data_IF_923071364683
#
_entry.id   IF_923071364683
#
_cell.length_a   1.000
_cell.length_b   1.000
_cell.length_c   1.000
_cell.angle_alpha   90.00
_cell.angle_beta   90.00
_cell.angle_gamma   90.00
#
_symmetry.space_group_name_H-M   'P 1'
#
loop_
_entity.id
_entity.type
_entity.pdbx_description
1 polymer ?
#
# COMPACT_ATOMS: atom_id res chain seq x y z
N UNK A 1 -17.34 13.11 3.32
CA UNK A 1 -15.82 12.24 3.60
C UNK A 1 -15.68 11.41 2.08
N UNK A 2 -15.06 12.75 1.57
CA UNK A 2 -14.80 11.99 0.03
C UNK A 2 -14.12 10.73 -0.44
N UNK A 3 -14.11 9.78 -0.42
CA UNK A 3 -13.91 8.13 -0.69
C UNK A 3 -12.18 8.02 -1.29
N UNK A 4 -11.49 7.99 0.22
CA UNK A 4 -9.80 7.52 0.38
C UNK A 4 -9.63 6.33 -0.60
N UNK A 5 -10.42 5.98 -1.72
CA UNK A 5 -10.14 4.17 -2.12
C UNK A 5 -9.20 4.56 -3.68
N UNK A 6 -9.43 5.48 -4.42
CA UNK A 6 -8.88 5.21 -5.37
C UNK A 6 -7.21 5.21 -5.50
N UNK A 7 -6.54 5.09 -5.19
CA UNK A 7 -4.77 5.04 -5.18
C UNK A 7 -4.40 4.09 -4.30
N UNK A 8 -4.74 3.37 -3.32
CA UNK A 8 -3.81 1.76 -2.77
C UNK A 8 -4.46 0.44 -3.47
N UNK A 9 -5.73 1.04 -4.44
CA UNK A 9 -6.22 -0.25 -5.30
C UNK A 9 -5.06 -0.47 -6.55
N UNK A 10 -4.52 0.80 -6.91
CA UNK A 10 -4.25 0.78 -7.94
C UNK A 10 -2.84 0.40 -8.46
N UNK A 11 -2.19 -0.34 -7.11
CA UNK A 11 -0.96 -0.87 -6.93
C UNK A 11 -1.35 -1.99 -6.56
N UNK A 12 -2.69 -2.87 -6.72
CA UNK A 12 -2.79 -4.30 -6.26
C UNK A 12 -3.68 -4.80 -7.14
N UNK A 13 -4.37 -3.90 -8.23
CA UNK A 13 -5.38 -4.14 -9.83
C UNK A 13 -4.66 -4.18 -10.86
N UNK A 14 -3.02 -4.43 -10.98
CA UNK A 14 -2.61 -4.62 -12.40
C UNK A 14 -2.45 -5.77 -12.73
N UNK A 15 -3.11 -7.10 -12.03
CA UNK A 15 -3.43 -8.07 -12.57
C UNK A 15 -4.63 -8.71 -12.70
N UNK A 16 -5.46 -7.87 -12.63
CA UNK A 16 -6.78 -8.43 -13.18
C UNK A 16 -7.80 -7.70 -14.46
N UNK A 17 -6.63 -8.44 -15.28
CA UNK A 17 -7.18 -8.08 -16.66
C UNK A 17 -7.25 -9.41 -17.30
N UNK A 18 -7.87 -10.66 -17.16
CA UNK A 18 -8.11 -11.96 -16.95
C UNK A 18 -9.91 -12.14 -16.36
N UNK A 19 -10.54 -11.58 -17.02
CA UNK A 19 -12.07 -12.10 -17.15
C UNK A 19 -13.18 -10.92 -17.38
N UNK A 20 -13.19 -10.38 -19.07
CA UNK A 20 -13.65 -9.41 -19.38
C UNK A 20 -13.40 -8.99 -21.28
N UNK A 21 -13.11 -9.70 -21.68
CA UNK A 21 -12.94 -10.03 -23.14
C UNK A 21 -13.28 -11.09 -23.28
N UNK A 22 -15.13 -10.97 -24.10
CA UNK A 22 -15.55 -12.55 -24.79
C UNK A 22 -14.51 -13.01 -25.75
N UNK A 23 -13.59 -13.92 -26.24
CA UNK A 23 -13.27 -14.54 -27.55
C UNK A 23 -14.49 -14.28 -28.61
N UNK A 24 -14.27 -13.54 -29.50
CA UNK A 24 -14.77 -13.48 -30.95
C UNK A 24 -14.56 -14.65 -31.27
N UNK A 25 -15.58 -15.99 -31.15
CA UNK A 25 -16.15 -16.99 -32.09
C UNK A 25 -14.54 -17.79 -32.30
N UNK A 26 -14.08 -18.77 -31.26
CA UNK A 26 -14.05 -20.27 -32.28
C UNK A 26 -15.04 -21.44 -30.50
N UNK A 27 -14.95 -22.38 -30.87
CA UNK A 27 -16.18 -22.95 -30.12
C UNK A 27 -15.22 -24.02 -29.33
N UNK A 28 -15.55 -24.14 -28.01
CA UNK A 28 -15.60 -25.43 -27.34
C UNK A 28 -16.50 -25.40 -26.35
N UNK A 29 -17.32 -26.11 -25.85
CA UNK A 29 -18.52 -26.54 -25.39
C UNK A 29 -17.85 -26.91 -23.35
N UNK A 30 -18.09 -25.87 -22.61
CA UNK A 30 -18.04 -26.05 -21.34
C UNK A 30 -18.21 -24.72 -20.74
N UNK A 31 -19.81 -25.00 -19.62
CA UNK A 31 -20.53 -23.80 -19.07
C UNK A 31 -19.69 -23.39 -18.36
N UNK A 32 -19.37 -21.81 -17.76
CA UNK A 32 -18.63 -21.74 -16.36
C UNK A 32 -19.83 -22.31 -15.13
N UNK A 33 -19.42 -23.39 -14.50
CA UNK A 33 -20.00 -23.65 -13.53
C UNK A 33 -20.57 -22.64 -12.63
N UNK A 34 -21.87 -22.57 -12.52
CA UNK A 34 -22.42 -21.40 -11.42
C UNK A 34 -21.83 -21.25 -9.81
N UNK A 35 -21.25 -22.47 -9.57
CA UNK A 35 -20.19 -22.62 -8.46
C UNK A 35 -19.14 -21.74 -8.41
N UNK A 36 -18.34 -21.85 -9.50
CA UNK A 36 -16.97 -21.00 -9.46
C UNK A 36 -17.19 -19.13 -9.26
N UNK A 37 -18.54 -19.13 -10.23
CA UNK A 37 -18.77 -17.83 -10.46
C UNK A 37 -19.41 -16.97 -8.90
N UNK A 38 -19.82 -17.82 -8.36
CA UNK A 38 -20.35 -17.46 -6.99
C UNK A 38 -18.58 -17.17 -5.84
N UNK A 39 -17.68 -18.40 -5.73
CA UNK A 39 -16.81 -18.38 -4.78
C UNK A 39 -15.85 -16.98 -5.48
N UNK A 40 -15.84 -17.15 -6.55
CA UNK A 40 -15.03 -15.78 -7.08
C UNK A 40 -15.46 -14.36 -6.97
N UNK A 41 -16.71 -14.09 -6.63
CA UNK A 41 -17.73 -12.93 -6.51
C UNK A 41 -17.19 -12.59 -4.35
N UNK A 42 -17.14 -14.16 -4.00
CA UNK A 42 -17.63 -13.63 -2.27
C UNK A 42 -15.80 -13.53 -2.21
N UNK A 43 -14.65 -14.13 -2.94
CA UNK A 43 -13.57 -13.89 -2.28
C UNK A 43 -13.20 -12.62 -3.16
N UNK A 44 -14.15 -12.01 -3.94
CA UNK A 44 -13.71 -10.09 -4.60
C UNK A 44 -13.98 -9.17 -3.40
N UNK A 45 -15.33 -9.26 -2.79
CA UNK A 45 -15.85 -8.97 -1.40
C UNK A 45 -15.16 -8.51 -0.49
N UNK A 46 -14.04 -9.77 -0.21
CA UNK A 46 -14.10 -10.49 1.37
C UNK A 46 -12.49 -9.58 1.59
N UNK A 47 -11.87 -9.30 0.10
CA UNK A 47 -10.53 -9.25 -0.61
C UNK A 47 -10.53 -7.46 -0.56
N UNK A 48 -12.25 -7.13 -0.93
CA UNK A 48 -12.42 -5.88 -0.76
C UNK A 48 -12.14 -5.06 0.72
N UNK A 49 -12.91 -5.46 1.51
CA UNK A 49 -13.16 -5.71 2.48
C UNK A 49 -11.82 -5.29 3.66
N UNK A 50 -10.94 -6.42 2.92
CA UNK A 50 -9.76 -6.51 3.85
C UNK A 50 -8.83 -5.25 3.54
N UNK A 51 -8.89 -4.71 2.35
CA UNK A 51 -8.38 -3.99 1.72
C UNK A 51 -8.76 -2.26 2.24
N UNK A 52 -10.11 -2.12 1.90
CA UNK A 52 -10.43 -1.18 2.57
C UNK A 52 -9.93 -1.12 4.33
N UNK A 53 -10.33 -1.95 5.29
CA UNK A 53 -9.34 -1.92 6.36
C UNK A 53 -8.07 -1.81 6.54
N UNK A 54 -7.26 -2.50 5.74
CA UNK A 54 -5.93 -1.96 5.24
C UNK A 54 -5.82 -1.00 5.56
N UNK A 55 -6.26 0.17 4.24
CA UNK A 55 -5.97 1.51 4.08
C UNK A 55 -6.54 3.03 4.87
N UNK A 56 -7.65 2.43 6.04
CA UNK A 56 -8.36 3.03 7.03
C UNK A 56 -7.16 2.89 8.04
N UNK A 57 -7.26 1.69 8.35
CA UNK A 57 -6.21 1.76 9.77
C UNK A 57 -4.63 1.92 9.19
N UNK A 58 -4.02 1.79 8.35
CA UNK A 58 -3.01 2.40 7.80
C UNK A 58 -3.07 4.12 8.32
N UNK A 59 -3.58 4.31 7.37
CA UNK A 59 -3.98 6.07 7.80
C UNK A 59 -4.26 6.54 8.71
N UNK A 60 -5.27 6.12 9.91
CA UNK A 60 -5.82 6.39 10.96
C UNK A 60 -5.21 5.94 12.05
N UNK A 61 -3.86 4.70 11.99
CA UNK A 61 -3.32 4.28 13.20
C UNK A 61 -2.89 5.58 14.16
N UNK A 62 -2.90 5.41 15.47
CA UNK A 62 -2.97 5.84 16.99
C UNK A 62 -4.10 6.79 17.49
N UNK A 63 -5.27 6.90 16.92
CA UNK A 63 -6.21 7.43 17.34
C UNK A 63 -6.65 8.74 16.22
N UNK A 64 -5.94 8.73 15.21
CA UNK A 64 -6.16 10.19 14.45
C UNK A 64 -5.60 9.86 13.16
N UNK A 65 -5.48 10.39 12.26
CA UNK A 65 -5.04 10.79 10.70
C UNK A 65 -3.00 10.53 11.01
N UNK A 66 -2.26 9.84 9.83
CA UNK A 66 -1.51 9.92 9.84
C UNK A 66 -0.35 11.40 9.56
N UNK A 67 0.29 11.61 11.17
CA UNK A 67 1.08 13.07 11.49
C UNK A 67 1.84 13.13 10.30
N UNK A 68 2.71 14.39 10.21
CA UNK A 68 3.83 14.95 9.02
C UNK A 68 4.92 14.52 10.22
N UNK A 69 5.78 13.98 9.59
CA UNK A 69 7.33 13.78 10.67
C UNK A 69 8.09 15.11 10.70
N UNK A 70 7.38 16.29 9.27
CA UNK A 70 8.25 17.39 9.03
C UNK A 70 8.45 18.07 10.19
N UNK A 71 9.58 19.27 10.77
CA UNK A 71 9.00 20.49 11.59
C UNK A 71 8.15 21.07 10.75
N UNK A 72 7.12 21.35 11.51
CA UNK A 72 6.32 23.02 11.90
C UNK A 72 6.67 24.12 11.35
N UNK A 73 6.17 24.01 10.30
CA UNK A 73 6.88 25.43 9.10
C UNK A 73 6.80 26.81 9.80
N UNK A 74 5.41 26.43 11.04
CA UNK A 74 5.11 28.29 11.48
C UNK A 74 5.61 27.99 12.70
N UNK A 75 6.30 27.13 13.63
CA UNK A 75 7.43 27.30 14.57
C UNK A 75 8.31 28.38 14.97
N UNK A 76 7.61 29.46 14.14
CA UNK A 76 8.63 30.44 14.15
C UNK A 76 9.64 31.03 15.69
N UNK A 77 9.11 30.31 17.06
CA UNK A 77 9.54 29.95 18.15
C UNK A 77 9.51 28.71 18.47
N UNK A 78 10.82 28.60 18.87
CA UNK A 78 11.41 27.41 20.39
C UNK A 78 10.62 25.42 20.24
N UNK A 79 9.70 25.37 19.20
CA UNK A 79 9.61 23.69 19.07
C UNK A 79 10.59 23.34 18.23
N UNK A 80 11.36 22.41 18.79
CA UNK A 80 12.81 21.23 18.45
C UNK A 80 12.41 20.63 17.47
N UNK A 81 12.45 20.72 16.60
CA UNK A 81 12.72 19.95 15.02
C UNK A 81 11.98 18.38 14.94
N UNK A 82 12.48 17.88 16.40
CA UNK A 82 12.11 16.70 16.88
C UNK A 82 10.64 16.37 17.38
N UNK A 83 10.26 17.26 17.58
CA UNK A 83 8.55 16.72 18.54
C UNK A 83 7.61 16.31 17.70
N UNK A 84 7.30 16.86 16.50
CA UNK A 84 6.47 16.08 15.20
C UNK A 84 7.28 14.64 14.37
N UNK A 85 7.94 14.56 14.72
CA UNK A 85 9.54 13.36 13.86
C UNK A 85 8.41 12.32 15.57
N UNK A 86 8.82 12.74 16.40
CA UNK A 86 8.75 11.60 17.95
C UNK A 86 7.21 11.55 17.57
N UNK A 87 6.17 12.31 17.88
CA UNK A 87 4.95 11.89 17.79
C UNK A 87 4.55 10.77 16.44
N UNK A 88 4.97 11.25 15.36
CA UNK A 88 4.86 10.54 14.07
C UNK A 88 5.53 8.19 14.23
N UNK A 89 6.54 8.76 15.19
CA UNK A 89 7.21 7.64 15.65
C UNK A 89 6.05 6.93 16.48
N UNK A 90 5.64 7.65 17.64
CA UNK A 90 4.60 7.30 18.49
C UNK A 90 3.40 6.86 18.10
N UNK A 91 3.40 7.32 16.89
CA UNK A 91 1.99 6.62 16.00
C UNK A 91 2.32 5.73 15.21
N UNK A 92 3.38 5.27 14.45
CA UNK A 92 3.74 3.97 13.85
C UNK A 92 5.24 4.02 14.29
N UNK A 93 5.53 2.82 14.64
CA UNK A 93 7.04 2.41 15.30
C UNK A 93 7.65 2.31 13.73
N UNK A 94 9.02 2.39 14.24
CA UNK A 94 9.67 1.96 13.12
C UNK A 94 10.20 0.65 12.63
N UNK A 95 9.74 -0.52 13.13
CA UNK A 95 9.94 -1.46 13.05
C UNK A 95 7.87 -2.15 12.56
N UNK A 96 7.44 -1.52 12.56
CA UNK A 96 5.60 -1.85 12.27
C UNK A 96 6.06 -0.99 10.51
N UNK A 97 6.61 0.74 10.34
CA UNK A 97 6.29 0.71 9.63
C UNK A 97 7.19 0.50 8.14
N UNK A 98 8.44 0.09 8.85
CA UNK A 98 9.08 -0.98 7.78
C UNK A 98 8.83 -2.13 7.32
N UNK A 99 8.12 -2.98 8.25
CA UNK A 99 7.12 -4.46 7.93
C UNK A 99 6.19 -4.08 7.09
N UNK A 100 5.02 -3.12 7.16
CA UNK A 100 4.52 -2.48 5.98
C UNK A 100 5.01 -1.87 4.80
N UNK A 101 5.98 -1.70 4.53
CA UNK A 101 6.39 -1.21 3.21
C UNK A 101 6.80 -2.77 2.57
N UNK A 102 7.80 -3.35 3.68
CA UNK A 102 8.53 -4.69 3.29
C UNK A 102 6.94 -5.56 2.63
N UNK A 103 5.93 -5.98 3.16
CA UNK A 103 5.08 -6.19 2.83
C UNK A 103 4.24 -5.54 1.64
N UNK A 104 4.39 -4.19 1.22
CA UNK A 104 3.78 -3.48 -0.16
C UNK A 104 4.94 -4.20 -1.41
N UNK A 105 5.76 -4.44 -0.76
CA UNK A 105 6.84 -4.73 -2.07
C UNK A 105 6.40 -6.10 -2.46
N UNK A 106 5.64 -7.03 -1.78
CA UNK A 106 5.59 -8.53 -2.14
C UNK A 106 4.12 -8.55 -3.62
N UNK A 107 5.39 -8.86 -4.77
CA UNK A 107 4.87 -8.89 -6.07
C UNK A 107 5.16 -10.32 -6.48
N UNK A 108 4.23 -10.92 -7.65
CA UNK A 108 4.36 -12.31 -8.51
C UNK A 108 5.46 -12.36 -9.18
N UNK A 109 5.94 -10.56 -9.51
CA UNK A 109 6.68 -10.49 -10.87
C UNK A 109 7.82 -10.39 -10.43
N UNK A 110 8.87 -10.49 -11.13
CA UNK A 110 10.21 -10.44 -11.47
C UNK A 110 10.93 -9.22 -12.04
N UNK A 111 11.48 -7.91 -10.95
CA UNK A 111 11.97 -7.02 -11.24
C UNK A 111 13.35 -6.96 -11.21
N UNK A 112 13.96 -6.29 -12.64
CA UNK A 112 15.47 -5.88 -12.62
C UNK A 112 15.85 -5.22 -11.42
N UNK A 113 14.92 -4.15 -11.02
CA UNK A 113 15.23 -3.11 -9.28
C UNK A 113 13.71 -3.39 -9.51
N UNK A 114 13.55 -3.26 -7.81
CA UNK A 114 12.71 -2.93 -7.01
C UNK A 114 11.85 -1.62 -6.99
N UNK A 115 10.88 -1.59 -8.01
CA UNK A 115 9.82 -0.51 -9.11
C UNK A 115 9.85 0.12 -7.36
N UNK A 116 9.49 -0.17 -6.13
CA UNK A 116 8.52 0.90 -5.26
C UNK A 116 9.48 1.63 -4.73
N UNK A 117 10.97 0.55 -4.74
CA UNK A 117 11.85 1.88 -4.06
C UNK A 117 12.12 2.76 -5.48
N UNK A 118 12.48 2.36 -6.30
CA UNK A 118 12.53 3.66 -7.71
C UNK A 118 11.84 4.60 -7.69
N UNK A 119 10.49 4.37 -8.05
CA UNK A 119 9.39 5.15 -7.32
C UNK A 119 9.29 6.33 -6.01
N UNK A 120 10.33 5.69 -5.23
CA UNK A 120 10.34 6.47 -3.37
C UNK A 120 11.25 7.35 -3.89
N UNK A 121 12.22 7.47 -5.04
CA UNK A 121 13.40 7.79 -4.93
C UNK A 121 13.25 8.48 -6.02
N UNK A 122 12.49 8.48 -6.88
CA UNK A 122 11.67 9.43 -8.28
C UNK A 122 10.93 10.62 -7.50
N UNK A 123 9.64 10.28 -6.92
CA UNK A 123 9.07 11.29 -6.19
C UNK A 123 9.38 11.82 -5.37
N UNK A 124 10.19 11.57 -4.70
CA UNK A 124 10.71 11.71 -3.38
C UNK A 124 12.13 13.12 -3.91
N UNK A 125 12.49 13.11 -5.07
CA UNK A 125 13.66 13.66 -5.64
C UNK A 125 12.59 15.28 -6.37
N UNK A 126 11.81 14.93 -6.88
CA UNK A 126 10.85 16.37 -7.45
C UNK A 126 9.42 16.30 -7.22
N UNK A 127 8.61 17.40 -6.42
CA UNK A 127 8.82 18.53 -5.92
C UNK A 127 9.66 18.52 -4.67
N UNK A 128 9.95 19.83 -4.37
CA UNK A 128 10.82 20.25 -2.99
C UNK A 128 9.80 20.05 -2.16
N UNK A 129 8.38 20.00 -2.22
CA UNK A 129 7.10 19.54 -0.97
C UNK A 129 7.17 18.47 -0.55
N UNK A 130 7.68 17.31 -1.22
CA UNK A 130 7.79 16.12 -0.97
C UNK A 130 8.86 15.74 -0.11
N UNK A 131 9.82 16.02 -0.81
CA UNK A 131 11.43 15.93 -0.36
C UNK A 131 11.65 15.70 1.15
N UNK A 132 11.63 14.55 1.42
CA UNK A 132 12.59 14.44 2.56
C UNK A 132 13.35 15.59 3.33
N UNK A 133 13.13 15.92 4.52
CA UNK A 133 14.65 17.22 4.95
C UNK A 133 15.69 15.93 5.54
N UNK A 134 16.81 16.86 5.06
CA UNK A 134 17.68 16.14 5.72
C UNK A 134 17.73 15.83 7.23
N UNK A 135 18.73 14.51 7.69
CA UNK A 135 18.58 13.79 8.45
C UNK A 135 17.68 13.19 8.65
N UNK A 136 16.51 12.56 7.93
CA UNK A 136 16.03 11.77 8.12
C UNK A 136 16.26 10.12 8.18
N UNK A 137 15.73 9.52 8.90
CA UNK A 137 16.04 8.09 8.96
C UNK A 137 15.00 7.49 7.85
N UNK A 138 15.77 6.25 7.13
CA UNK A 138 14.60 5.68 6.32
C UNK A 138 13.15 5.46 6.89
N UNK A 139 13.07 4.90 8.38
CA UNK A 139 11.67 5.12 9.05
C UNK A 139 11.10 6.29 8.87
N UNK A 140 11.69 7.73 9.03
CA UNK A 140 11.32 8.96 8.38
C UNK A 140 10.78 9.12 7.74
N UNK A 141 10.96 8.97 6.36
CA UNK A 141 11.02 8.62 5.05
C UNK A 141 9.42 7.84 4.69
N UNK A 142 9.54 6.82 5.62
CA UNK A 142 8.39 5.68 5.47
C UNK A 142 7.25 6.07 6.01
N UNK A 143 7.30 7.23 7.37
CA UNK A 143 6.03 7.51 7.63
C UNK A 143 5.94 9.13 7.05
N UNK A 144 6.58 9.80 5.84
CA UNK A 144 6.70 10.47 5.17
C UNK A 144 5.38 10.34 4.21
N UNK A 145 6.08 9.14 3.43
CA UNK A 145 5.12 8.53 2.64
C UNK A 145 4.07 8.04 2.92
N UNK A 146 3.75 7.72 4.40
CA UNK A 146 2.61 7.48 4.64
C UNK A 146 1.64 8.21 4.81
N UNK A 147 2.12 9.30 5.18
CA UNK A 147 1.41 10.82 5.40
C UNK A 147 1.15 11.10 4.20
N UNK A 148 1.93 11.15 3.03
CA UNK A 148 1.63 11.74 2.06
C UNK A 148 0.64 11.20 1.12
N UNK A 149 0.69 9.62 1.42
CA UNK A 149 0.12 9.17 1.02
C UNK A 149 -1.36 8.90 1.37
N UNK A 150 -1.82 9.24 2.61
CA UNK A 150 -3.05 9.19 3.27
C UNK A 150 -3.50 10.84 2.85
N UNK A 151 -2.56 12.03 3.23
CA UNK A 151 -3.22 12.84 3.19
C UNK A 151 -3.49 14.31 1.71
N UNK A 152 -2.80 13.99 0.73
CA UNK A 152 -2.33 14.16 -0.59
C UNK A 152 -2.58 13.55 -1.81
N UNK A 153 -3.70 14.07 -2.55
CA UNK A 153 -3.90 13.50 -3.67
C UNK A 153 -2.86 13.94 -5.08
N UNK A 154 -2.38 14.84 -4.76
CA UNK A 154 -1.29 14.89 -5.63
C UNK A 154 -0.35 13.69 -5.67
N UNK A 155 -0.07 13.97 -4.75
CA UNK A 155 1.57 12.83 -4.29
C UNK A 155 0.66 11.53 -4.72
N UNK A 156 -0.27 11.11 -3.82
CA UNK A 156 -0.89 9.61 -4.41
C UNK A 156 -1.07 9.45 -6.08
N UNK A 157 -1.29 10.38 -6.74
CA UNK A 157 -1.28 10.68 -8.38
C UNK A 157 -0.17 10.20 -8.82
N UNK A 158 0.93 11.00 -8.52
CA UNK A 158 2.44 10.94 -9.11
C UNK A 158 2.70 9.50 -8.37
N UNK A 159 2.53 9.68 -7.40
CA UNK A 159 3.45 7.74 -6.73
C UNK A 159 3.11 7.08 -7.49
N UNK A 160 1.57 6.92 -8.30
CA UNK A 160 0.65 5.37 -8.81
C UNK A 160 1.25 5.70 -10.33
N UNK A 161 1.59 7.16 -10.84
CA UNK A 161 1.87 6.79 -12.49
C UNK A 161 3.43 6.47 -12.41
N UNK A 162 3.88 7.07 -11.61
CA UNK A 162 5.41 6.21 -11.67
C UNK A 162 5.80 5.54 -11.08
N UNK A 163 5.02 4.68 -10.34
CA UNK A 163 4.93 3.16 -10.12
C UNK A 163 4.79 2.44 -11.20
N UNK A 164 3.58 2.89 -11.93
CA UNK A 164 3.23 1.88 -12.91
C UNK A 164 4.31 1.73 -14.09
N UNK A 165 5.22 2.80 -14.35
CA UNK A 165 6.00 3.06 -15.39
C UNK A 165 7.35 2.62 -14.72
N UNK A 166 7.94 2.43 -13.78
CA UNK A 166 8.66 1.99 -13.26
C UNK A 166 8.64 -0.12 -13.18
N UNK A 167 7.28 -0.58 -12.34
CA UNK A 167 6.88 -1.41 -13.03
C UNK A 167 7.37 -2.10 -14.29
N UNK A 168 6.75 -1.71 -15.24
CA UNK A 168 6.34 -1.32 -16.87
C UNK A 168 8.04 -1.55 -17.27
N UNK A 169 8.60 -1.00 -16.72
CA UNK A 169 10.48 -0.32 -17.24
C UNK A 169 11.12 -1.61 -16.62
N UNK A 170 10.67 -2.22 -15.30
CA UNK A 170 11.75 -3.20 -14.86
C UNK A 170 11.06 -4.82 -14.85
N UNK A 171 9.87 -4.86 -15.37
CA UNK A 171 9.38 -5.88 -15.60
C UNK A 171 10.10 -6.88 -15.91
N UNK A 172 10.54 -8.18 -15.92
CA UNK A 172 11.29 -9.22 -16.67
C UNK A 172 10.26 -10.08 -17.24
N UNK A 173 9.89 -10.86 -15.48
CA UNK A 173 8.93 -11.96 -16.07
C UNK A 173 7.47 -12.56 -14.63
N UNK A 174 6.76 -13.41 -14.48
CA UNK A 174 6.22 -13.97 -13.46
C UNK A 174 7.41 -15.06 -12.74
N UNK A 175 7.12 -14.54 -11.75
CA UNK A 175 8.04 -15.70 -10.77
C UNK A 175 7.60 -16.98 -10.94
N UNK A 176 7.85 -18.08 -11.68
CA UNK A 176 7.42 -18.89 -12.45
C UNK A 176 6.71 -20.09 -11.29
N UNK A 177 5.24 -19.84 -11.34
CA UNK A 177 4.85 -20.74 -11.05
C UNK A 177 3.22 -20.66 -11.52
N UNK A 178 2.42 -22.14 -11.27
CA UNK A 178 1.07 -22.20 -12.37
C UNK A 178 0.15 -21.15 -11.70
N UNK A 179 -0.62 -20.95 -13.09
CA UNK A 179 -2.17 -20.22 -13.09
C UNK A 179 -3.00 -19.50 -11.70
N UNK A 180 -2.49 -20.37 -10.34
CA UNK A 180 -3.22 -20.08 -9.72
C UNK A 180 -2.24 -18.88 -8.00
N UNK A 181 -0.96 -18.98 -8.51
CA UNK A 181 -0.33 -18.19 -7.61
C UNK A 181 -0.39 -17.15 -7.54
N UNK A 182 -1.08 -16.27 -8.24
CA UNK A 182 -1.25 -14.49 -8.38
C UNK A 182 -1.65 -14.36 -7.05
N UNK A 183 -2.75 -14.94 -7.26
CA UNK A 183 -3.85 -14.47 -5.95
C UNK A 183 -3.49 -15.14 -4.48
N UNK A 184 -2.19 -16.26 -4.33
CA UNK A 184 -1.48 -16.34 -3.17
C UNK A 184 -0.65 -14.90 -3.08
N UNK A 185 -0.35 -14.65 -4.03
CA UNK A 185 0.63 -13.23 -3.57
C UNK A 185 -0.07 -12.25 -3.02
N UNK A 186 -0.99 -12.07 -3.44
CA UNK A 186 -1.96 -10.82 -3.00
C UNK A 186 -3.05 -11.21 -1.45
N UNK A 187 -3.31 -12.60 -1.31
CA UNK A 187 -3.28 -13.10 -0.02
C UNK A 187 -2.21 -12.78 1.04
N UNK A 188 -1.03 -12.85 0.36
CA UNK A 188 0.22 -12.87 1.26
C UNK A 188 0.25 -11.28 1.62
N UNK A 189 0.35 -10.59 0.85
CA UNK A 189 0.94 -9.23 1.06
C UNK A 189 -0.12 -8.58 1.50
N UNK A 190 -1.57 -8.80 1.32
CA UNK A 190 -2.61 -8.47 2.31
C UNK A 190 -2.04 -8.98 4.27
N UNK A 191 -2.43 -10.09 4.20
CA UNK A 191 -2.18 -10.66 5.57
C UNK A 191 -0.97 -10.42 6.27
N UNK A 192 0.23 -10.06 5.38
CA UNK A 192 1.35 -9.27 6.06
C UNK A 192 1.21 -7.91 6.15
N UNK A 193 0.44 -7.27 5.66
CA UNK A 193 -0.21 -6.00 6.08
C UNK A 193 -0.81 -5.85 7.25
N UNK A 194 -2.02 -6.83 6.94
CA UNK A 194 -2.95 -7.58 8.63
C UNK A 194 -2.36 -7.47 9.45
N UNK A 195 -1.10 -8.26 9.75
CA UNK A 195 -0.23 -8.59 10.78
C UNK A 195 0.13 -7.48 10.98
N UNK A 196 0.78 -6.71 10.75
CA UNK A 196 1.71 -5.55 10.92
C UNK A 196 0.77 -4.84 11.43
N UNK A 197 -0.26 -4.44 11.01
CA UNK A 197 -1.40 -3.25 11.58
C UNK A 197 -1.81 -3.88 12.95
N UNK A 198 -1.98 -4.81 13.44
CA UNK A 198 -2.65 -5.24 13.99
C UNK A 198 -1.91 -5.41 15.29
N UNK A 199 -0.65 -6.31 15.19
CA UNK A 199 0.80 -5.66 15.56
C UNK A 199 1.12 -4.64 16.43
N UNK A 200 0.76 -3.43 15.69
CA UNK A 200 1.05 -2.03 16.03
C UNK A 200 -0.51 -1.68 17.07
N UNK A 201 -0.99 -1.89 15.85
CA UNK A 201 -2.89 -1.62 17.27
C UNK A 201 -1.98 -1.40 18.32
N UNK A 202 -1.75 -3.08 18.96
CA UNK A 202 -1.58 -3.90 19.93
C UNK A 202 -0.53 -2.84 21.10
N UNK A 203 0.73 -2.58 20.15
CA UNK A 203 1.59 -2.03 20.86
C UNK A 203 1.20 -0.49 20.96
N UNK A 204 -0.26 -0.15 20.62
CA UNK A 204 -0.93 1.25 21.00
C UNK A 204 -1.67 0.95 22.08
N UNK A 205 -1.83 -0.10 22.79
CA UNK A 205 -2.93 -0.50 23.50
C UNK A 205 -4.41 -0.08 22.81
N UNK A 206 -4.48 -0.16 21.50
CA UNK A 206 -5.55 0.18 20.64
C UNK A 206 -5.76 -1.23 20.84
N UNK A 207 -7.05 -1.60 20.96
CA UNK A 207 -8.11 -2.87 20.74
C UNK A 207 -8.26 -3.45 19.53
N UNK A 208 -7.55 -4.27 19.16
CA UNK A 208 -7.81 -5.26 17.76
C UNK A 208 -9.16 -5.30 17.59
N UNK A 209 -9.33 -4.41 15.92
CA UNK A 209 -10.73 -4.59 15.28
C UNK A 209 -10.63 -6.30 15.14
N UNK A 210 -11.89 -6.93 16.03
CA UNK A 210 -12.34 -8.33 15.81
C UNK A 210 -12.62 -8.51 14.31
N UNK A 211 -11.56 -8.79 13.09
CA UNK A 211 -11.69 -9.36 11.95
C UNK A 211 -11.04 -10.48 12.15
N UNK A 212 -12.04 -12.25 11.91
CA UNK A 212 -11.41 -13.27 11.63
C UNK A 212 -10.48 -13.67 10.05
N UNK A 213 -9.62 -13.83 10.53
CA UNK A 213 -8.76 -13.80 9.20
C UNK A 213 -9.38 -15.36 8.32
#
# INVERSE_FOLDING_TARGET
>A
MASRMSALLIAGCSALVIGGIPPAAAAQSGGPDQNETSQAAEQYKNNKSTWEWIADTFCDLGNGPALDPRPDKDSGKTKAAGTNRKAAQDQFGDTAIEGYYKAYRITPVNYAQDPVVETRTIVFSEPKSWAPPAGFSDADELRLWRYLMCSNEQFRAEWAATLKTQQEKFAKKLKAEENGQILEYYNKKMAAMVKVLKDEQKRLGIAPEARDN
#
